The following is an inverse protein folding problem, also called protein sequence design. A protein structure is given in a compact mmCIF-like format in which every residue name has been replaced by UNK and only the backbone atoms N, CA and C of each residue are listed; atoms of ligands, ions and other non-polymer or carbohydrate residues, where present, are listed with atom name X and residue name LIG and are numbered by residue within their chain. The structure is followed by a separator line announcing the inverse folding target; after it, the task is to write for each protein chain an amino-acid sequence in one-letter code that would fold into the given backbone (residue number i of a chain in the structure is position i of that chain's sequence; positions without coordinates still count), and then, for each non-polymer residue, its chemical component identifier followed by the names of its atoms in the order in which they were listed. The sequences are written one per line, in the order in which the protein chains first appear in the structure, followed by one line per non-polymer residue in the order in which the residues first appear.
data_IF_327342272660
#
_entry.id   IF_327342272660
#
_cell.length_a   1.000
_cell.length_b   1.000
_cell.length_c   1.000
_cell.angle_alpha   90.00
_cell.angle_beta   90.00
_cell.angle_gamma   90.00
#
_symmetry.space_group_name_H-M   'P 1'
#
loop_
_entity.id
_entity.type
_entity.pdbx_description
1 polymer ?
#
# COMPACT_ATOMS: atom_id res chain seq x y z
N UNK A 1 11.31 -94.85 -15.32
CA UNK A 1 10.79 -93.52 -15.34
C UNK A 1 10.26 -93.63 -13.53
N UNK A 2 10.81 -93.11 -13.14
CA UNK A 2 10.21 -92.78 -11.15
C UNK A 2 11.18 -91.42 -11.40
N UNK A 3 11.03 -90.24 -10.85
CA UNK A 3 9.56 -89.51 -10.61
C UNK A 3 10.00 -87.88 -10.14
N UNK A 4 9.94 -87.10 -11.08
CA UNK A 4 9.73 -85.35 -10.73
C UNK A 4 8.69 -85.14 -10.19
N UNK A 5 8.43 -85.70 -8.84
CA UNK A 5 7.25 -85.00 -8.43
C UNK A 5 7.73 -84.10 -7.42
N UNK A 6 7.99 -82.88 -7.55
CA UNK A 6 8.03 -81.96 -6.91
C UNK A 6 6.82 -82.17 -6.18
N UNK A 7 6.87 -82.00 -4.88
CA UNK A 7 5.67 -82.03 -3.57
C UNK A 7 6.44 -80.89 -3.02
N UNK A 8 4.66 -80.13 -2.93
CA UNK A 8 5.02 -78.81 -1.87
C UNK A 8 3.72 -78.78 -0.96
N UNK A 9 4.15 -78.68 0.32
CA UNK A 9 2.75 -78.72 1.05
C UNK A 9 2.92 -77.18 1.66
N UNK A 10 1.88 -76.06 1.90
CA UNK A 10 1.51 -75.19 2.54
C UNK A 10 0.71 -75.10 3.77
N UNK A 11 1.18 -74.56 4.21
CA UNK A 11 -0.32 -73.58 5.46
C UNK A 11 -0.59 -72.44 5.08
N UNK A 12 -1.19 -71.97 5.84
CA UNK A 12 -1.87 -70.60 5.74
C UNK A 12 -0.96 -69.67 6.11
N UNK A 13 -0.84 -68.94 5.08
CA UNK A 13 -0.10 -67.37 4.94
C UNK A 13 1.68 -68.05 4.10
N UNK A 14 1.74 -69.01 3.46
CA UNK A 14 2.76 -69.57 3.05
C UNK A 14 2.69 -68.60 1.52
N UNK A 15 4.25 -68.40 1.43
CA UNK A 15 4.65 -67.91 -0.01
C UNK A 15 5.48 -68.90 -0.88
N UNK A 16 5.30 -69.85 -1.37
CA UNK A 16 6.00 -71.15 -2.20
C UNK A 16 6.06 -70.90 -3.52
N UNK A 17 7.35 -70.85 -3.63
CA UNK A 17 8.36 -70.45 -4.97
C UNK A 17 9.49 -71.57 -5.37
N UNK A 18 9.51 -72.08 -6.91
CA UNK A 18 10.16 -73.41 -6.94
C UNK A 18 10.51 -72.63 -8.49
N UNK A 19 12.14 -72.96 -8.77
CA UNK A 19 12.78 -72.66 -9.71
C UNK A 19 14.20 -73.40 -9.77
N UNK A 20 15.10 -73.70 -10.78
CA UNK A 20 16.15 -73.84 -10.88
C UNK A 20 17.50 -72.22 -10.29
N UNK A 21 16.90 -70.93 -10.79
CA UNK A 21 17.51 -69.87 -10.00
C UNK A 21 16.44 -68.91 -10.01
N UNK A 22 16.05 -68.57 -8.46
CA UNK A 22 15.17 -67.67 -8.44
C UNK A 22 15.46 -66.67 -7.78
N UNK A 23 15.15 -65.34 -7.99
CA UNK A 23 15.66 -64.26 -7.71
C UNK A 23 14.21 -63.56 -7.04
N UNK A 24 13.85 -63.46 -5.86
CA UNK A 24 12.41 -62.54 -5.19
C UNK A 24 12.89 -61.63 -4.99
N UNK A 25 12.31 -60.25 -5.33
CA UNK A 25 12.72 -58.71 -5.04
C UNK A 25 11.67 -58.72 -4.40
N UNK A 26 11.21 -58.74 -2.82
CA UNK A 26 10.29 -58.21 -2.42
C UNK A 26 10.43 -56.85 -1.85
N UNK A 27 9.55 -55.96 -2.66
CA UNK A 27 9.84 -54.21 -2.52
C UNK A 27 9.10 -54.25 -1.52
N UNK A 28 9.68 -53.18 -0.98
CA UNK A 28 9.63 -52.68 0.47
C UNK A 28 7.87 -52.56 0.60
N UNK A 29 7.41 -53.48 1.80
CA UNK A 29 6.33 -52.84 2.58
C UNK A 29 5.75 -51.99 3.18
N UNK A 30 4.33 -51.18 3.58
CA UNK A 30 3.87 -49.93 3.66
C UNK A 30 5.03 -49.65 5.09
N UNK A 31 5.03 -50.75 6.02
CA UNK A 31 6.13 -50.07 7.07
C UNK A 31 7.10 -50.28 7.22
N UNK A 32 7.97 -50.95 5.69
CA UNK A 32 9.23 -50.59 5.36
C UNK A 32 9.48 -48.84 5.04
N UNK A 33 8.34 -48.92 4.10
CA UNK A 33 8.21 -47.49 3.76
C UNK A 33 8.20 -46.25 4.56
N UNK A 34 7.67 -46.39 5.70
CA UNK A 34 6.70 -45.50 6.57
C UNK A 34 8.13 -45.31 7.54
N UNK A 35 8.87 -46.23 7.94
CA UNK A 35 9.99 -46.58 8.54
C UNK A 35 11.21 -45.37 8.10
N UNK A 36 11.47 -45.70 6.82
CA UNK A 36 12.66 -44.96 5.83
C UNK A 36 12.23 -43.68 5.97
N UNK A 37 10.94 -43.52 5.67
CA UNK A 37 10.66 -41.81 5.58
C UNK A 37 10.71 -41.62 6.98
N UNK A 38 10.07 -41.77 7.74
CA UNK A 38 9.79 -41.35 9.22
C UNK A 38 11.36 -41.19 9.78
N UNK A 39 12.42 -42.05 9.36
CA UNK A 39 13.87 -42.27 9.85
C UNK A 39 14.48 -40.52 9.32
N UNK A 40 14.30 -40.76 7.77
CA UNK A 40 14.51 -39.53 6.96
C UNK A 40 14.13 -38.44 7.45
N UNK A 41 12.89 -38.31 7.85
CA UNK A 41 12.11 -36.86 9.09
C UNK A 41 13.34 -36.52 9.64
N UNK A 42 13.46 -37.86 10.81
CA UNK A 42 13.93 -37.46 12.13
C UNK A 42 15.71 -36.90 11.63
N UNK A 43 16.02 -38.03 10.76
CA UNK A 43 17.81 -37.54 10.59
C UNK A 43 18.29 -35.99 9.99
N UNK A 44 17.11 -35.49 9.49
CA UNK A 44 17.13 -34.40 8.85
C UNK A 44 16.38 -33.06 9.94
N UNK A 45 15.54 -33.41 10.43
CA UNK A 45 14.56 -32.65 11.51
C UNK A 45 15.46 -31.40 12.43
N UNK A 46 16.43 -32.61 12.86
CA UNK A 46 17.77 -31.58 13.97
C UNK A 46 17.95 -30.81 13.44
N UNK A 47 18.87 -31.33 12.57
CA UNK A 47 19.54 -30.49 11.27
C UNK A 47 18.91 -29.35 10.58
N UNK A 48 17.79 -29.41 9.91
CA UNK A 48 17.19 -28.56 9.98
C UNK A 48 16.63 -27.41 10.85
N UNK A 49 16.25 -27.94 12.11
CA UNK A 49 16.35 -26.82 13.51
C UNK A 49 16.96 -26.11 13.26
N UNK A 50 18.29 -26.76 13.64
CA UNK A 50 19.38 -25.87 13.87
C UNK A 50 20.05 -24.80 12.79
N UNK A 51 19.61 -25.37 11.75
CA UNK A 51 19.70 -24.43 10.13
C UNK A 51 19.06 -23.25 10.43
N UNK A 52 17.02 -23.52 10.62
CA UNK A 52 16.63 -22.80 10.71
C UNK A 52 16.88 -21.76 11.80
N UNK A 53 16.89 -21.86 13.27
CA UNK A 53 17.33 -21.39 13.96
C UNK A 53 18.89 -20.43 14.30
N UNK A 54 19.68 -21.06 12.92
CA UNK A 54 20.44 -20.00 12.73
C UNK A 54 20.33 -18.79 12.01
N UNK A 55 19.93 -19.14 11.30
CA UNK A 55 18.90 -17.89 9.95
C UNK A 55 18.18 -17.55 10.92
N UNK A 56 17.08 -17.78 11.55
CA UNK A 56 15.97 -16.90 12.38
C UNK A 56 16.58 -16.02 13.27
N UNK A 57 17.66 -16.60 13.92
CA UNK A 57 18.91 -15.13 14.84
C UNK A 57 19.47 -14.54 13.51
N UNK A 58 20.36 -14.88 12.54
CA UNK A 58 21.19 -13.40 11.63
C UNK A 58 20.00 -12.48 10.96
N UNK A 59 18.16 -12.95 11.06
CA UNK A 59 17.82 -12.30 10.54
C UNK A 59 16.74 -11.68 11.66
N UNK A 60 17.06 -11.72 12.97
CA UNK A 60 16.54 -10.86 14.01
C UNK A 60 17.63 -9.95 14.24
N UNK A 61 18.94 -10.29 14.09
CA UNK A 61 19.70 -9.24 14.29
C UNK A 61 20.51 -8.52 13.36
N UNK A 62 19.91 -8.89 11.65
CA UNK A 62 19.39 -7.83 10.63
C UNK A 62 18.90 -6.82 11.06
N UNK A 63 17.76 -7.01 11.00
CA UNK A 63 16.19 -6.28 11.83
C UNK A 63 16.87 -5.03 12.76
N UNK A 64 17.70 -5.86 14.11
CA UNK A 64 17.75 -5.00 15.32
C UNK A 64 19.16 -3.91 14.21
N UNK A 65 20.22 -4.28 13.76
CA UNK A 65 20.94 -3.50 13.47
C UNK A 65 20.39 -2.47 12.07
N UNK A 66 19.35 -2.57 11.35
CA UNK A 66 18.97 -1.20 10.25
C UNK A 66 18.49 -1.05 11.45
N UNK A 67 17.27 -1.21 12.49
CA UNK A 67 16.60 -0.32 13.26
C UNK A 67 17.85 0.83 14.26
N UNK A 68 18.57 0.10 14.66
CA UNK A 68 19.74 0.55 15.34
C UNK A 68 20.40 1.84 14.41
N UNK A 69 20.94 1.34 13.61
CA UNK A 69 21.62 2.52 12.65
C UNK A 69 20.52 3.80 12.42
N UNK A 70 19.14 3.34 11.78
CA UNK A 70 17.95 4.22 11.74
C UNK A 70 17.90 5.81 12.67
N UNK A 71 17.63 4.81 14.21
CA UNK A 71 17.89 5.73 15.31
C UNK A 71 19.27 6.79 15.20
N UNK A 72 20.40 6.05 15.23
CA UNK A 72 21.47 6.60 15.21
C UNK A 72 21.55 7.87 13.98
N UNK A 73 21.45 7.62 12.58
CA UNK A 73 21.24 8.64 11.87
C UNK A 73 19.89 9.54 12.16
N UNK A 74 19.06 9.53 12.32
CA UNK A 74 17.19 10.40 13.01
C UNK A 74 17.10 10.65 13.74
N UNK A 75 17.20 10.13 14.84
CA UNK A 75 17.06 10.34 16.32
C UNK A 75 17.53 9.48 17.18
N UNK A 76 18.73 9.95 17.90
CA UNK A 76 19.43 9.24 19.03
C UNK A 76 18.53 9.11 20.21
N UNK A 77 17.81 10.00 20.18
CA UNK A 77 17.07 9.82 21.62
C UNK A 77 15.89 8.95 22.17
N UNK A 78 15.75 8.29 20.66
CA UNK A 78 14.15 7.67 20.13
C UNK A 78 14.75 6.36 21.26
N UNK A 79 16.28 5.68 21.54
CA UNK A 79 16.26 4.81 22.34
C UNK A 79 15.68 4.52 23.36
N UNK A 80 15.35 5.92 24.58
CA UNK A 80 14.66 5.44 25.38
C UNK A 80 13.35 5.02 25.38
N UNK A 81 12.97 4.69 24.13
CA UNK A 81 11.71 3.46 23.92
C UNK A 81 11.74 2.49 24.59
N UNK A 82 12.96 2.15 24.41
CA UNK A 82 13.26 0.59 24.75
C UNK A 82 13.32 0.28 25.93
N UNK A 83 12.77 1.07 26.81
CA UNK A 83 12.76 1.02 28.27
C UNK A 83 11.73 0.52 28.82
N UNK A 84 10.29 0.70 27.84
CA UNK A 84 9.19 0.66 27.82
C UNK A 84 8.66 -0.74 27.69
N UNK A 85 8.05 -1.75 28.30
CA UNK A 85 7.65 -2.94 27.91
C UNK A 85 7.07 -2.98 26.73
N UNK A 86 6.09 -2.20 26.32
CA UNK A 86 4.75 -2.35 25.06
C UNK A 86 5.86 -2.16 24.22
N UNK A 87 6.93 -1.39 24.03
CA UNK A 87 7.93 -0.86 22.63
C UNK A 87 8.85 -2.56 22.80
N UNK A 88 9.49 -2.95 23.88
CA UNK A 88 9.85 -4.08 23.85
C UNK A 88 9.09 -5.24 22.96
N UNK A 89 7.98 -5.97 23.32
CA UNK A 89 7.27 -6.56 22.69
C UNK A 89 6.95 -6.75 21.29
N UNK A 90 6.60 -4.94 21.24
CA UNK A 90 6.48 -4.99 19.85
C UNK A 90 7.72 -5.27 18.58
N UNK A 91 8.77 -4.71 19.38
CA UNK A 91 9.90 -5.00 18.77
C UNK A 91 10.60 -6.67 18.95
N UNK A 92 10.17 -7.12 19.51
CA UNK A 92 10.43 -8.73 19.37
C UNK A 92 9.35 -9.73 18.50
N UNK A 93 7.72 -8.49 18.53
CA UNK A 93 6.99 -9.19 17.54
C UNK A 93 7.76 -8.63 15.99
N UNK A 94 8.47 -8.01 15.80
CA UNK A 94 8.53 -7.30 14.37
C UNK A 94 9.74 -8.43 14.08
N UNK A 95 10.63 -8.48 14.76
CA UNK A 95 11.82 -9.81 14.98
C UNK A 95 11.44 -11.38 14.38
N UNK A 96 10.64 -11.37 15.28
CA UNK A 96 9.28 -12.74 15.13
C UNK A 96 9.63 -12.96 13.40
N UNK A 97 8.38 -11.81 13.23
CA UNK A 97 7.40 -12.05 11.61
C UNK A 97 8.88 -11.70 10.56
N UNK A 98 9.76 -11.14 10.78
CA UNK A 98 10.91 -10.57 9.97
C UNK A 98 12.16 -12.70 9.72
N UNK A 99 12.28 -13.20 10.75
CA UNK A 99 13.25 -14.20 11.30
C UNK A 99 12.16 -15.28 9.98
N UNK A 100 10.76 -15.20 10.49
CA UNK A 100 10.11 -16.42 9.83
C UNK A 100 9.89 -16.10 8.16
N UNK A 101 9.55 -14.84 8.06
CA UNK A 101 9.28 -14.50 6.39
C UNK A 101 10.90 -14.42 5.93
N UNK A 102 11.84 -13.79 5.81
CA UNK A 102 12.60 -13.42 5.20
C UNK A 102 13.17 -12.25 4.11
N UNK A 103 11.23 -11.24 4.70
CA UNK A 103 11.15 -10.83 3.42
C UNK A 103 11.51 -9.58 3.75
N UNK A 104 12.73 -8.92 2.81
CA UNK A 104 13.51 -7.71 2.90
C UNK A 104 12.44 -6.65 2.73
N UNK A 105 11.45 -6.42 1.81
CA UNK A 105 10.26 -5.38 1.93
C UNK A 105 10.06 -5.27 3.44
N UNK A 106 9.60 -6.52 3.66
CA UNK A 106 8.59 -6.66 5.64
C UNK A 106 9.91 -6.23 5.74
N UNK A 107 10.93 -6.08 6.31
CA UNK A 107 12.18 -6.04 7.46
C UNK A 107 12.09 -4.43 7.35
N UNK A 108 12.45 -3.46 5.94
CA UNK A 108 12.46 -2.42 5.79
C UNK A 108 10.90 -1.37 6.18
N UNK A 109 10.22 -2.35 6.06
CA UNK A 109 8.65 -1.96 6.51
C UNK A 109 8.55 -1.79 8.20
N UNK A 110 8.95 -2.65 8.69
CA UNK A 110 8.61 -2.93 10.23
C UNK A 110 10.09 -1.87 11.13
N UNK A 111 11.44 -1.88 10.48
CA UNK A 111 12.01 -0.81 10.61
C UNK A 111 11.21 0.54 10.72
N UNK A 112 11.09 1.01 9.99
CA UNK A 112 10.27 2.13 9.78
C UNK A 112 9.03 2.51 10.65
N UNK A 113 8.47 1.07 10.62
CA UNK A 113 7.24 1.50 11.83
C UNK A 113 7.61 1.37 13.37
N UNK A 114 8.72 0.75 13.51
CA UNK A 114 9.69 0.66 14.87
C UNK A 114 9.74 2.58 14.84
N UNK A 115 10.29 2.57 14.29
CA UNK A 115 11.05 3.80 14.43
C UNK A 115 10.48 4.82 14.91
N UNK A 116 9.34 4.75 14.12
CA UNK A 116 7.94 6.14 14.29
C UNK A 116 7.29 5.87 15.44
N UNK A 117 7.18 4.30 15.69
CA UNK A 117 6.89 4.08 17.23
C UNK A 117 7.69 4.44 18.65
N UNK A 118 8.77 4.30 18.25
CA UNK A 118 10.03 4.76 19.74
C UNK A 118 9.89 6.61 19.63
N UNK A 119 9.14 7.46 18.78
CA UNK A 119 9.63 8.83 18.92
C UNK A 119 8.02 8.98 19.35
N UNK A 120 7.37 8.29 20.36
CA UNK A 120 5.80 8.62 20.68
C UNK A 120 5.54 8.33 21.91
N UNK A 121 6.02 9.15 22.79
CA UNK A 121 5.46 9.62 24.17
C UNK A 121 4.52 9.33 24.91
N UNK A 122 3.59 10.24 24.38
CA UNK A 122 2.02 10.44 24.81
C UNK A 122 1.09 10.66 23.85
N UNK A 123 1.21 9.65 22.58
CA UNK A 123 -0.16 9.57 21.79
C UNK A 123 -0.54 7.82 21.91
N UNK A 124 -1.07 7.33 22.94
CA UNK A 124 -1.86 6.19 23.06
C UNK A 124 -2.53 5.69 22.00
N UNK A 125 -3.35 6.43 21.44
CA UNK A 125 -3.80 6.06 20.06
C UNK A 125 -2.96 5.58 18.85
N UNK A 126 -1.82 6.58 18.43
CA UNK A 126 -0.89 6.22 17.53
C UNK A 126 -0.17 5.11 18.02
N UNK A 127 0.48 5.15 19.55
CA UNK A 127 1.24 3.68 19.92
C UNK A 127 0.36 2.57 19.69
N UNK A 128 -1.31 2.40 20.01
CA UNK A 128 -1.79 1.07 19.28
C UNK A 128 -1.87 0.97 18.26
N UNK A 129 -2.40 1.89 16.97
CA UNK A 129 -1.89 1.93 15.58
C UNK A 129 -0.53 1.33 15.06
N UNK A 130 0.48 1.67 15.85
CA UNK A 130 1.85 1.37 14.89
C UNK A 130 2.16 -0.08 15.50
N UNK A 131 1.84 -0.27 16.49
CA UNK A 131 1.74 -1.67 17.26
C UNK A 131 0.76 -2.59 16.55
N UNK A 132 -0.32 -2.55 16.04
CA UNK A 132 -0.84 -3.35 15.37
C UNK A 132 -0.37 -3.08 14.03
N UNK A 133 0.14 -2.01 13.03
CA UNK A 133 0.68 -2.26 11.90
C UNK A 133 2.02 -3.20 11.69
N UNK A 134 2.52 -3.38 13.05
CA UNK A 134 3.93 -4.64 12.96
C UNK A 134 3.20 -5.93 12.65
N UNK A 135 1.85 -5.93 13.56
CA UNK A 135 1.39 -7.23 13.81
C UNK A 135 0.70 -7.80 11.76
N UNK A 136 0.08 -6.61 11.50
CA UNK A 136 -0.62 -6.87 10.38
C UNK A 136 0.09 -6.55 8.52
N UNK A 137 1.28 -5.96 8.87
CA UNK A 137 1.96 -5.89 7.91
C UNK A 137 2.75 -7.05 6.79
N UNK A 138 2.76 -8.26 8.06
CA UNK A 138 3.58 -9.40 7.52
C UNK A 138 2.37 -10.79 6.81
N UNK A 139 1.09 -10.02 7.25
CA UNK A 139 0.13 -10.44 6.57
C UNK A 139 -0.63 -9.75 4.61
N UNK A 140 0.37 -8.71 4.39
CA UNK A 140 -0.39 -8.21 3.18
C UNK A 140 0.81 -8.22 2.46
N UNK A 141 0.49 -8.26 0.87
CA UNK A 141 1.29 -8.53 -0.12
C UNK A 141 2.37 -6.66 -0.45
N UNK A 142 3.33 -6.86 -1.27
CA UNK A 142 3.61 -5.80 -1.73
C UNK A 142 2.66 -4.77 -2.80
N UNK A 143 2.08 -5.49 -3.39
CA UNK A 143 0.77 -5.04 -3.77
C UNK A 143 -0.60 -4.28 -3.20
N UNK A 144 -0.62 -5.05 -2.24
CA UNK A 144 -1.73 -4.25 -1.38
C UNK A 144 -1.05 -3.20 -0.37
N UNK A 145 0.19 -2.97 -0.28
CA UNK A 145 0.98 -2.19 0.45
C UNK A 145 0.78 -1.02 -0.78
N UNK A 146 0.74 -1.15 -1.87
CA UNK A 146 0.83 0.45 -3.28
C UNK A 146 -0.70 0.55 -3.15
N UNK A 147 -1.62 -0.86 -3.39
CA UNK A 147 -3.01 -0.19 -3.63
C UNK A 147 -3.28 0.89 -1.91
N UNK A 148 -2.77 0.38 -0.66
CA UNK A 148 -3.07 1.41 0.25
C UNK A 148 -2.21 2.44 0.42
N UNK A 149 -1.47 2.68 -0.33
CA UNK A 149 -0.39 3.80 -0.59
C UNK A 149 -1.01 4.91 -2.04
N UNK A 150 -1.70 4.21 -3.02
CA UNK A 150 -2.42 5.03 -3.85
C UNK A 150 -3.72 5.55 -3.45
N UNK A 151 -4.54 4.91 -2.62
CA UNK A 151 -5.59 5.24 -1.89
C UNK A 151 -5.42 6.43 -0.81
N UNK A 152 -4.74 6.41 -0.22
CA UNK A 152 -3.81 7.07 1.00
C UNK A 152 -3.70 8.64 0.16
N UNK A 153 -2.57 8.23 -0.66
CA UNK A 153 -2.26 9.81 -1.38
C UNK A 153 -3.79 10.40 -2.33
N UNK A 154 -3.80 9.57 -3.00
CA UNK A 154 -5.21 10.66 -3.46
C UNK A 154 -6.71 10.94 -2.78
N UNK A 155 -6.78 10.06 -1.17
CA UNK A 155 -8.26 10.48 -0.68
C UNK A 155 -7.86 11.11 0.35
N UNK A 156 -6.84 11.05 0.80
CA UNK A 156 -6.23 11.63 2.00
C UNK A 156 -5.06 12.88 1.92
N UNK A 157 -5.07 13.25 1.05
CA UNK A 157 -3.57 14.22 1.11
C UNK A 157 -3.85 15.11 0.12
N UNK A 158 -3.16 16.41 0.32
CA UNK A 158 -3.00 16.97 -0.69
C UNK A 158 -1.97 17.45 -0.70
N UNK A 159 -1.13 18.10 -2.11
CA UNK A 159 0.32 18.42 -2.41
C UNK A 159 -0.04 20.40 -2.93
N UNK A 160 0.05 20.68 -1.77
CA UNK A 160 0.40 22.54 -2.04
C UNK A 160 1.21 22.85 -2.91
N UNK A 161 2.32 22.42 -2.98
CA UNK A 161 3.21 22.88 -4.19
C UNK A 161 2.76 22.64 -5.89
N UNK A 162 2.08 21.54 -5.83
CA UNK A 162 1.42 21.85 -7.02
C UNK A 162 0.37 22.61 -7.46
N UNK A 163 0.82 23.50 -8.91
CA UNK A 163 0.49 25.11 -9.40
C UNK A 163 0.16 25.14 -10.61
N UNK A 164 0.93 24.47 -11.41
CA UNK A 164 0.90 24.72 -12.74
C UNK A 164 0.78 22.46 -13.30
N UNK A 165 0.94 22.49 -14.61
CA UNK A 165 1.16 21.74 -15.42
C UNK A 165 2.94 20.80 -14.98
N UNK A 166 3.59 21.41 -15.18
CA UNK A 166 5.01 21.15 -14.70
C UNK A 166 5.61 20.34 -13.44
N UNK A 167 4.93 21.18 -12.20
CA UNK A 167 4.84 20.22 -10.95
C UNK A 167 3.56 19.44 -10.96
N UNK A 168 2.73 19.10 -11.40
CA UNK A 168 1.82 18.42 -11.29
C UNK A 168 1.95 17.20 -12.03
N UNK A 169 3.16 17.01 -13.36
CA UNK A 169 3.56 15.90 -13.89
C UNK A 169 4.77 15.35 -12.95
N UNK A 170 5.66 16.63 -12.55
CA UNK A 170 6.71 15.76 -11.22
C UNK A 170 6.06 15.65 -9.76
N UNK A 171 4.44 15.49 -9.75
CA UNK A 171 4.07 15.25 -8.58
C UNK A 171 3.31 13.76 -8.58
N UNK A 172 3.14 13.21 -10.15
CA UNK A 172 2.64 11.86 -10.41
C UNK A 172 3.71 11.48 -10.93
N UNK A 173 4.98 11.66 -11.42
CA UNK A 173 6.23 11.06 -11.58
C UNK A 173 6.67 10.40 -10.26
N UNK A 174 6.88 11.20 -9.34
CA UNK A 174 8.02 10.94 -8.21
C UNK A 174 6.89 10.55 -6.75
N UNK A 175 5.17 10.64 -6.83
CA UNK A 175 4.88 10.67 -5.68
C UNK A 175 3.76 9.39 -6.08
N UNK A 176 3.41 9.26 -7.41
CA UNK A 176 2.07 8.59 -7.10
C UNK A 176 3.51 7.18 -8.06
N UNK A 177 4.09 7.47 -9.82
CA UNK A 177 3.87 6.29 -10.40
C UNK A 177 5.06 4.87 -9.62
N UNK A 178 5.37 4.87 -8.72
CA UNK A 178 6.24 4.29 -8.19
C UNK A 178 5.65 3.20 -7.60
N UNK A 179 4.41 3.60 -7.04
CA UNK A 179 3.14 2.18 -6.49
C UNK A 179 2.40 1.87 -8.18
N UNK A 180 2.38 2.22 -9.21
CA UNK A 180 1.39 1.61 -9.99
C UNK A 180 2.02 0.14 -10.54
N UNK A 181 2.89 -0.46 -10.75
CA UNK A 181 4.01 -1.74 -11.25
C UNK A 181 3.27 -2.90 -10.64
N UNK A 182 2.14 -2.92 -9.64
CA UNK A 182 2.21 -4.50 -9.10
C UNK A 182 0.92 -4.36 -8.84
N UNK A 183 0.22 -3.49 -9.45
CA UNK A 183 -1.28 -3.27 -8.53
C UNK A 183 -2.00 -4.58 -9.30
N UNK A 184 -3.55 -4.50 -8.76
CA UNK A 184 -4.25 -6.13 -8.84
C UNK A 184 -5.50 -6.03 -8.99
N UNK A 185 -6.59 -6.06 -9.75
CA UNK A 185 -7.79 -5.98 -10.22
C UNK A 185 -8.90 -6.66 -9.45
N UNK A 186 -8.04 -8.29 -9.13
CA UNK A 186 -9.40 -9.17 -8.17
C UNK A 186 -9.77 -8.59 -6.75
N UNK A 187 -11.06 -8.98 -6.70
CA UNK A 187 -11.43 -8.52 -5.45
C UNK A 187 -10.78 -9.66 -4.51
N UNK A 188 -10.45 -10.64 -4.71
CA UNK A 188 -9.67 -11.03 -3.40
C UNK A 188 -8.51 -10.24 -2.90
N UNK A 189 -8.22 -9.19 -3.76
CA UNK A 189 -7.05 -8.55 -2.99
C UNK A 189 -7.44 -7.35 -2.23
N UNK A 190 -8.58 -7.38 -2.54
CA UNK A 190 -9.77 -5.97 -1.53
C UNK A 190 -10.58 -6.39 -0.09
N UNK A 191 -10.75 -7.27 -0.65
CA UNK A 191 -11.54 -8.65 0.73
C UNK A 191 -10.34 -8.83 2.03
N UNK A 192 -9.16 -9.15 1.07
CA UNK A 192 -8.20 -9.31 2.42
C UNK A 192 -7.73 -8.32 3.19
N UNK A 193 -7.79 -7.17 2.31
CA UNK A 193 -7.49 -5.93 2.52
C UNK A 193 -8.55 -5.26 3.81
N UNK A 194 -9.59 -5.93 3.60
CA UNK A 194 -10.43 -5.28 4.70
C UNK A 194 -10.76 -6.51 6.55
N UNK A 195 -10.02 -8.13 5.78
CA UNK A 195 -10.12 -9.19 6.56
C UNK A 195 -9.20 -9.01 7.28
N UNK A 196 -7.92 -8.16 6.70
CA UNK A 196 -6.42 -7.59 7.53
C UNK A 196 -7.28 -6.23 8.75
N UNK A 197 -8.13 -5.80 8.59
CA UNK A 197 -8.87 -4.53 9.42
C UNK A 197 -7.72 -2.92 8.14
N UNK A 198 -7.59 -3.25 7.55
CA UNK A 198 -6.94 -2.17 6.58
C UNK A 198 -7.73 -0.77 5.80
N UNK A 199 -8.81 -1.32 5.72
CA UNK A 199 -9.78 -0.58 5.27
C UNK A 199 -11.02 -1.16 4.96
N UNK A 200 -12.34 -0.66 4.17
CA UNK A 200 -13.38 -1.03 4.01
C UNK A 200 -13.93 -0.60 2.60
N UNK A 201 -14.65 -1.51 2.33
CA UNK A 201 -14.98 -1.72 0.59
C UNK A 201 -16.58 -1.13 0.71
N UNK A 202 -16.29 0.53 0.46
CA UNK A 202 -18.11 1.46 0.41
C UNK A 202 -18.33 0.93 -0.31
N UNK A 203 -20.09 1.53 -0.25
CA UNK A 203 -21.00 1.58 -1.34
C UNK A 203 -20.44 2.60 -2.55
N UNK A 204 -20.04 3.45 -1.82
CA UNK A 204 -19.94 5.65 -2.81
C UNK A 204 -18.40 4.98 -3.15
N UNK A 205 -18.60 5.43 -5.03
CA UNK A 205 -17.36 5.35 -5.62
C UNK A 205 -17.02 6.34 -5.47
N UNK A 206 -15.64 6.79 -5.76
CA UNK A 206 -15.26 8.03 -6.42
C UNK A 206 -14.34 7.62 -7.54
N UNK A 207 -14.29 8.09 -8.60
CA UNK A 207 -13.30 8.05 -9.45
C UNK A 207 -12.26 8.60 -9.77
N UNK A 208 -10.88 8.01 -9.87
CA UNK A 208 -9.58 9.39 -9.61
C UNK A 208 -10.32 10.48 -10.69
N UNK A 209 -10.72 10.71 -11.61
CA UNK A 209 -10.91 12.04 -12.44
C UNK A 209 -11.54 12.85 -11.06
N UNK A 210 -12.37 12.55 -10.87
CA UNK A 210 -13.12 13.66 -10.19
C UNK A 210 -12.72 13.78 -8.82
N UNK A 211 -11.11 13.05 -8.04
CA UNK A 211 -10.50 13.35 -7.14
C UNK A 211 -10.05 14.31 -7.71
N UNK A 212 -9.31 14.38 -8.87
CA UNK A 212 -8.13 15.06 -9.20
C UNK A 212 -8.83 16.33 -9.87
N UNK A 213 -10.08 16.25 -9.95
CA UNK A 213 -11.22 17.98 -9.74
C UNK A 213 -11.12 18.42 -8.42
N UNK A 214 -11.99 17.83 -7.10
CA UNK A 214 -11.51 18.50 -6.16
C UNK A 214 -10.41 18.80 -5.69
N UNK A 215 -9.24 18.33 -5.82
CA UNK A 215 -8.01 18.95 -5.32
C UNK A 215 -7.43 19.83 -6.38
N UNK A 216 -7.76 19.51 -7.58
CA UNK A 216 -6.46 20.62 -8.21
C UNK A 216 -7.79 21.20 -9.46
N UNK A 217 -8.60 21.32 -9.27
CA UNK A 217 -9.81 22.24 -10.08
C UNK A 217 -8.99 23.08 -10.78
N UNK A 218 -8.21 24.15 -9.97
CA UNK A 218 -7.75 24.99 -10.59
C UNK A 218 -7.05 24.58 -11.94
N UNK A 219 -6.45 23.26 -11.98
CA UNK A 219 -5.41 23.02 -13.24
C UNK A 219 -6.48 22.37 -15.03
N UNK A 220 -7.80 22.44 -13.86
CA UNK A 220 -8.89 21.70 -15.21
C UNK A 220 -9.61 22.82 -15.88
N UNK A 221 -9.60 24.18 -15.38
CA UNK A 221 -10.48 24.80 -15.88
C UNK A 221 -10.15 25.10 -17.64
N UNK A 222 -11.43 25.45 -18.51
CA UNK A 222 -11.09 25.49 -19.91
C UNK A 222 -10.93 27.05 -19.90
N UNK A 223 -11.20 27.87 -18.80
CA UNK A 223 -10.95 29.39 -19.30
C UNK A 223 -12.42 29.97 -19.86
N UNK A 224 -12.70 31.29 -19.70
CA UNK A 224 -13.74 32.01 -20.08
C UNK A 224 -13.22 33.12 -20.27
N UNK A 225 -14.24 34.11 -21.43
CA UNK A 225 -13.64 34.97 -21.97
C UNK A 225 -14.42 36.46 -21.23
N UNK A 226 -13.76 37.59 -21.39
CA UNK A 226 -13.61 38.61 -19.42
C UNK A 226 -15.22 39.02 -19.94
N UNK A 227 -15.61 38.77 -21.39
CA UNK A 227 -16.95 39.80 -21.67
C UNK A 227 -18.07 38.59 -20.41
N UNK A 228 -17.66 37.41 -20.23
CA UNK A 228 -18.53 37.13 -19.47
C UNK A 228 -18.32 37.29 -17.81
N UNK A 229 -17.53 37.88 -17.57
CA UNK A 229 -17.37 38.45 -16.24
C UNK A 229 -18.03 39.94 -16.12
N UNK A 230 -17.86 40.31 -17.43
CA UNK A 230 -19.13 42.14 -17.16
C UNK A 230 -20.66 41.84 -16.97
N UNK A 231 -20.93 40.34 -17.46
CA UNK A 231 -22.48 39.71 -17.55
C UNK A 231 -22.68 39.40 -16.00
N UNK A 232 -22.13 38.85 -15.83
CA UNK A 232 -22.48 37.79 -14.17
C UNK A 232 -22.00 38.57 -13.24
N UNK A 233 -20.74 40.14 -13.18
CA UNK A 233 -20.68 40.89 -11.91
C UNK A 233 -20.64 42.19 -12.48
N UNK A 234 -22.16 43.14 -12.19
CA UNK A 234 -22.24 44.01 -12.68
C UNK A 234 -21.64 45.23 -11.33
N UNK A 235 -20.33 44.75 -10.70
CA UNK A 235 -19.68 45.37 -9.87
C UNK A 235 -18.36 44.82 -10.01
N UNK A 236 -17.72 45.68 -9.91
CA UNK A 236 -15.81 44.93 -10.72
C UNK A 236 -15.60 44.33 -9.16
N UNK A 237 -14.73 42.72 -9.74
CA UNK A 237 -14.39 42.00 -8.73
C UNK A 237 -13.00 42.51 -8.59
N UNK A 238 -12.05 42.53 -7.66
CA UNK A 238 -10.38 42.52 -7.77
C UNK A 238 -9.81 41.40 -8.76
N UNK A 239 -8.89 42.24 -9.59
CA UNK A 239 -8.36 41.87 -10.80
C UNK A 239 -7.57 40.36 -10.06
N UNK A 240 -6.86 40.21 -8.75
CA UNK A 240 -6.36 39.26 -8.51
C UNK A 240 -6.60 37.93 -8.25
N UNK A 241 -8.36 38.18 -8.43
CA UNK A 241 -8.87 37.04 -7.96
C UNK A 241 -9.05 35.99 -9.45
N UNK A 242 -8.84 36.64 -10.91
CA UNK A 242 -8.62 36.41 -12.32
C UNK A 242 -6.99 36.09 -12.51
N UNK A 243 -6.71 35.45 -13.44
CA UNK A 243 -5.80 35.18 -14.02
C UNK A 243 -5.77 34.74 -15.48
N UNK A 244 -4.28 34.86 -16.25
CA UNK A 244 -4.89 34.00 -17.75
C UNK A 244 -4.87 32.75 -17.12
N UNK A 245 -5.79 32.09 -18.40
CA UNK A 245 -5.94 30.43 -18.09
C UNK A 245 -4.90 29.33 -18.73
N UNK A 246 -4.57 28.76 -17.98
CA UNK A 246 -3.61 27.67 -18.17
C UNK A 246 -3.51 26.83 -19.35
N UNK A 247 -4.92 26.41 -20.16
CA UNK A 247 -4.62 26.16 -21.18
C UNK A 247 -4.76 26.86 -22.32
N UNK A 248 -5.01 28.19 -21.69
CA UNK A 248 -5.57 29.04 -22.52
C UNK A 248 -5.02 30.66 -22.65
N UNK A 249 -3.65 31.21 -22.53
CA UNK A 249 -3.57 32.41 -22.34
C UNK A 249 -4.40 33.53 -23.09
N UNK A 250 -5.18 33.56 -24.24
CA UNK A 250 -6.28 34.38 -24.34
C UNK A 250 -7.75 34.19 -23.53
N UNK A 251 -7.81 33.83 -22.47
CA UNK A 251 -9.04 33.31 -22.09
C UNK A 251 -8.41 33.85 -20.31
N UNK A 252 -9.64 33.68 -19.69
CA UNK A 252 -9.48 33.93 -18.00
C UNK A 252 -10.07 32.50 -17.41
N UNK A 253 -9.19 32.50 -16.33
CA UNK A 253 -9.92 31.37 -15.08
C UNK A 253 -9.88 32.26 -13.76
N UNK A 254 -10.59 31.47 -12.87
CA UNK A 254 -10.60 31.63 -11.32
C UNK A 254 -8.96 31.44 -10.80
N UNK A 255 -8.38 32.63 -9.92
CA UNK A 255 -7.03 32.35 -9.07
C UNK A 255 -7.19 31.60 -8.47
N UNK A 256 -8.03 30.06 -8.22
CA UNK A 256 -7.79 29.25 -7.07
C UNK A 256 -7.80 27.65 -7.51
N UNK A 257 -7.20 26.98 -6.38
CA UNK A 257 -6.44 25.55 -6.90
C UNK A 257 -7.34 24.67 -6.51
N UNK A 258 -8.30 24.85 -5.62
CA UNK A 258 -9.88 23.88 -5.06
C UNK A 258 -10.83 24.98 -4.91
N UNK A 259 -11.90 24.64 -4.42
CA UNK A 259 -13.25 25.49 -3.81
C UNK A 259 -12.92 25.90 -2.15
N UNK A 260 -11.88 25.21 -1.67
CA UNK A 260 -11.59 25.77 -0.63
C UNK A 260 -10.13 26.93 -0.67
N UNK A 261 -9.61 26.96 -1.02
CA UNK A 261 -8.67 27.87 -1.60
C UNK A 261 -9.33 28.96 -2.23
N UNK A 262 -10.35 28.68 -3.00
CA UNK A 262 -11.25 30.06 -3.29
C UNK A 262 -11.92 30.84 -2.36
N UNK A 263 -12.76 29.57 -1.36
CA UNK A 263 -13.09 30.32 -0.35
C UNK A 263 -12.30 31.32 0.61
N UNK A 264 -11.32 30.83 1.07
CA UNK A 264 -10.16 31.11 1.94
C UNK A 264 -9.74 32.36 1.48
N UNK A 265 -9.28 32.54 0.23
CA UNK A 265 -8.49 33.62 0.11
C UNK A 265 -9.13 34.79 -0.77
N UNK A 266 -10.15 34.39 -1.55
CA UNK A 266 -10.73 35.46 -2.13
C UNK A 266 -12.21 35.77 -1.58
N UNK A 267 -12.78 35.36 -1.20
CA UNK A 267 -14.52 35.39 -0.85
C UNK A 267 -14.20 36.80 0.50
N UNK A 268 -13.39 36.74 1.08
CA UNK A 268 -13.12 37.73 2.27
C UNK A 268 -13.86 38.89 2.10
N UNK A 269 -14.65 39.32 2.39
CA UNK A 269 -15.50 41.05 2.04
C UNK A 269 -15.99 40.69 0.95
N UNK A 270 -16.35 39.50 -0.03
CA UNK A 270 -17.52 39.94 -0.92
C UNK A 270 -19.06 39.33 -0.29
N UNK A 271 -20.51 39.32 -0.88
CA UNK A 271 -21.31 39.64 -0.30
C UNK A 271 -21.59 37.85 -0.47
N UNK A 272 -22.99 37.08 -0.51
CA UNK A 272 -23.06 35.84 -0.03
C UNK A 272 -23.37 35.58 -1.71
N UNK A 273 -23.94 36.64 -2.47
CA UNK A 273 -24.76 36.55 -3.85
C UNK A 273 -23.46 36.08 -4.91
N UNK A 274 -22.49 37.15 -4.54
CA UNK A 274 -21.05 37.48 -5.55
C UNK A 274 -20.24 36.33 -4.97
N UNK A 275 -20.14 35.32 -3.74
CA UNK A 275 -19.68 34.38 -3.50
C UNK A 275 -20.13 33.20 -3.94
N UNK A 276 -21.27 32.89 -4.40
CA UNK A 276 -22.01 32.01 -4.86
C UNK A 276 -22.10 32.06 -6.40
N UNK A 277 -22.29 33.47 -6.92
CA UNK A 277 -21.56 33.42 -8.54
C UNK A 277 -20.38 32.53 -8.53
N UNK A 278 -19.06 33.08 -7.96
CA UNK A 278 -17.94 33.16 -7.82
C UNK A 278 -17.62 31.83 -7.98
N UNK A 279 -18.50 30.49 -7.22
CA UNK A 279 -18.12 29.48 -6.74
C UNK A 279 -18.92 28.54 -8.10
N UNK A 280 -20.57 28.93 -8.20
CA UNK A 280 -20.79 28.37 -9.70
C UNK A 280 -20.34 28.65 -10.71
N UNK A 281 -19.42 29.84 -11.18
CA UNK A 281 -18.31 29.92 -12.00
C UNK A 281 -17.42 29.35 -11.95
N UNK A 282 -16.95 28.93 -10.86
CA UNK A 282 -15.53 27.89 -10.53
C UNK A 282 -15.57 26.56 -11.02
N UNK A 283 -17.00 25.96 -11.02
CA UNK A 283 -17.49 24.40 -11.42
C UNK A 283 -17.41 24.48 -12.77
N UNK A 284 -18.44 25.62 -13.39
CA UNK A 284 -18.98 25.71 -14.64
C UNK A 284 -18.11 25.58 -15.95
N UNK A 285 -17.13 25.83 -15.56
CA UNK A 285 -15.90 26.20 -16.70
C UNK A 285 -14.89 25.01 -16.48
N UNK A 286 -15.10 24.01 -15.46
CA UNK A 286 -14.14 22.57 -15.32
C UNK A 286 -14.03 21.82 -16.88
N UNK A 287 -13.40 21.39 -16.92
CA UNK A 287 -12.82 20.40 -17.54
C UNK A 287 -13.66 18.27 -17.11
N UNK A 288 -14.98 17.52 -17.82
CA UNK A 288 -15.11 16.54 -17.48
C UNK A 288 -14.07 16.03 -16.87
N UNK A 289 -14.99 14.91 -16.16
CA UNK A 289 -13.78 13.69 -16.17
C UNK A 289 -13.40 12.93 -17.14
N UNK A 290 -14.04 13.01 -17.99
CA UNK A 290 -13.38 12.13 -19.19
C UNK A 290 -12.44 12.97 -19.80
N UNK A 291 -12.63 14.48 -20.30
CA UNK A 291 -11.27 15.23 -20.64
C UNK A 291 -10.34 15.51 -19.78
N UNK A 292 -10.41 15.27 -18.25
CA UNK A 292 -9.04 15.38 -17.03
C UNK A 292 -8.58 13.87 -17.61
N UNK A 293 -9.14 12.71 -17.54
CA UNK A 293 -8.89 11.49 -17.84
C UNK A 293 -7.99 11.66 -19.32
N UNK A 294 -8.11 12.28 -20.05
CA UNK A 294 -7.49 12.62 -21.49
C UNK A 294 -6.30 13.41 -21.40
N UNK A 295 -6.17 14.61 -20.82
CA UNK A 295 -5.65 15.75 -20.16
C UNK A 295 -4.47 14.62 -19.46
N UNK A 296 -4.32 13.74 -18.17
CA UNK A 296 -3.71 13.46 -17.62
C UNK A 296 -2.93 12.24 -18.31
N UNK A 297 -3.32 11.62 -18.95
CA UNK A 297 -2.93 10.38 -20.08
C UNK A 297 -1.65 11.62 -20.93
N UNK A 298 -2.58 12.32 -21.40
CA UNK A 298 -1.51 13.46 -22.08
C UNK A 298 -0.08 14.07 -21.84
N UNK A 299 -0.51 14.26 -20.66
CA UNK A 299 0.37 14.94 -19.27
C UNK A 299 1.53 13.94 -19.38
N UNK A 300 1.60 13.08 -18.60
CA UNK A 300 2.22 11.95 -18.60
C UNK A 300 1.60 9.86 -18.93
N UNK A 301 1.86 9.76 -19.71
CA UNK A 301 1.11 8.49 -20.43
C UNK A 301 1.24 7.07 -19.56
N UNK A 302 2.46 7.25 -18.48
CA UNK A 302 2.67 5.59 -17.60
C UNK A 302 1.34 5.36 -16.87
N UNK A 303 0.56 7.45 -16.59
CA UNK A 303 -0.56 7.18 -15.38
C UNK A 303 -2.07 6.26 -15.86
N UNK A 304 -1.72 6.36 -17.46
CA UNK A 304 -3.03 5.40 -17.91
C UNK A 304 -3.32 3.96 -17.45
N UNK A 305 -2.51 3.32 -16.74
CA UNK A 305 -2.86 2.31 -15.92
C UNK A 305 -3.54 2.48 -14.92
N UNK A 306 -2.81 3.53 -13.86
CA UNK A 306 -3.78 3.73 -12.52
C UNK A 306 -4.66 3.89 -13.06
N UNK A 307 -5.77 4.75 -13.85
CA UNK A 307 -6.74 4.93 -14.15
C UNK A 307 -7.85 3.54 -14.48
N UNK A 308 -7.00 2.76 -15.43
CA UNK A 308 -7.44 1.07 -15.51
C UNK A 308 -7.77 0.78 -14.47
N UNK A 309 -6.91 0.78 -13.23
CA UNK A 309 -6.79 -0.15 -12.16
C UNK A 309 -7.66 0.87 -11.29
N UNK A 310 -7.84 2.03 -11.33
CA UNK A 310 -8.61 2.48 -10.09
C UNK A 310 -10.32 2.10 -10.40
N UNK A 311 -10.74 2.29 -11.70
CA UNK A 311 -12.06 2.21 -12.56
C UNK A 311 -12.43 0.47 -12.35
N UNK A 312 -11.32 -0.58 -12.42
CA UNK A 312 -11.50 -1.71 -12.69
C UNK A 312 -11.53 -2.55 -11.69
N UNK A 313 -11.29 -1.95 -10.35
CA UNK A 313 -11.14 -2.52 -9.34
C UNK A 313 -11.87 -2.00 -7.83
N UNK A 314 -12.10 -2.57 -6.85
CA UNK A 314 -12.38 -2.26 -5.62
C UNK A 314 -11.97 -1.22 -4.85
N UNK A 315 -10.49 -0.07 -5.71
CA UNK A 315 -9.65 0.87 -5.12
C UNK A 315 -10.69 2.11 -4.89
N UNK A 316 -11.50 2.53 -6.66
CA UNK A 316 -12.34 3.55 -5.91
C UNK A 316 -13.46 3.17 -4.75
N UNK A 317 -13.73 2.45 -4.14
CA UNK A 317 -14.89 2.10 -3.17
C UNK A 317 -14.14 1.85 -1.73
N UNK A 318 -12.82 2.26 -2.00
CA UNK A 318 -12.10 1.62 -0.94
C UNK A 318 -11.64 3.15 -0.09
N UNK A 319 -11.98 2.42 1.42
CA UNK A 319 -11.64 3.69 2.53
C UNK A 319 -10.57 2.95 3.23
N UNK A 320 -9.78 3.60 4.18
CA UNK A 320 -8.63 3.16 5.02
C UNK A 320 -8.97 3.64 6.29
N UNK A 321 -8.85 2.73 7.35
CA UNK A 321 -8.45 2.53 8.55
C UNK A 321 -7.75 3.38 9.17
N UNK A 322 -7.16 3.81 10.26
CA UNK A 322 -5.94 3.94 11.08
C UNK A 322 -4.78 3.36 10.83
N UNK A 323 -4.89 1.70 10.64
CA UNK A 323 -4.18 1.03 10.58
C UNK A 323 -3.61 1.20 8.83
N UNK A 324 -4.43 1.19 8.10
CA UNK A 324 -4.48 1.50 6.73
C UNK A 324 -3.42 2.30 6.55
N UNK A 325 -4.07 3.75 7.10
CA UNK A 325 -2.90 4.90 6.73
C UNK A 325 -2.01 4.85 7.20
N UNK A 326 -1.66 4.20 8.70
CA UNK A 326 0.05 4.22 9.01
C UNK A 326 1.19 2.79 7.79
N UNK A 327 0.14 1.93 7.44
CA UNK A 327 0.73 0.93 6.65
C UNK A 327 1.23 1.68 5.51
N UNK A 328 -0.12 2.61 5.07
CA UNK A 328 0.46 3.29 3.66
C UNK A 328 1.32 3.83 4.30
N UNK A 329 1.72 4.79 4.68
CA UNK A 329 3.06 5.94 4.95
C UNK A 329 3.96 5.30 5.18
N UNK A 330 4.00 3.83 5.86
CA UNK A 330 4.87 3.58 5.74
C UNK A 330 5.49 2.83 4.98
N UNK A 331 4.74 2.30 3.98
CA UNK A 331 5.42 1.53 2.12
C UNK A 331 6.00 2.82 1.50
N UNK A 332 5.54 3.97 1.68
CA UNK A 332 5.52 5.19 1.25
C UNK A 332 6.75 6.09 1.51
N UNK A 333 7.54 6.41 2.90
CA UNK A 333 8.49 6.26 3.36
C UNK A 333 9.90 5.49 2.78
N UNK A 334 9.29 3.84 2.67
CA UNK A 334 10.27 2.96 2.80
C UNK A 334 10.37 3.38 0.92
N UNK A 335 10.10 3.80 -0.04
CA UNK A 335 10.37 3.86 -1.46
C UNK A 335 11.08 5.48 -1.46
N UNK A 336 11.10 5.88 -0.17
CA UNK A 336 11.73 7.35 -0.04
C UNK A 336 11.06 8.35 -0.79
N UNK A 337 10.18 8.69 -0.31
CA UNK A 337 8.83 9.27 -0.53
C UNK A 337 8.65 10.27 0.87
N UNK A 338 8.97 11.58 1.10
CA UNK A 338 8.78 11.94 2.61
C UNK A 338 7.90 13.29 2.09
N UNK A 339 7.15 13.98 3.37
CA UNK A 339 6.37 14.67 3.46
C UNK A 339 5.07 14.66 3.92
N UNK A 340 4.79 13.58 4.68
CA UNK A 340 3.55 13.16 4.84
C UNK A 340 3.65 13.16 6.63
N UNK A 341 2.64 13.79 7.76
CA UNK A 341 2.81 13.70 8.89
C UNK A 341 1.53 12.75 9.13
N UNK A 342 2.19 12.02 9.92
CA UNK A 342 0.74 10.62 10.07
C UNK A 342 0.16 11.62 11.25
N UNK A 343 0.92 12.07 12.10
CA UNK A 343 -0.36 12.56 13.31
C UNK A 343 -1.14 13.70 12.29
N UNK A 344 -1.77 14.01 11.60
CA UNK A 344 -2.63 15.13 10.82
C UNK A 344 -3.89 13.93 10.55
N UNK A 345 -3.63 12.27 10.66
CA UNK A 345 -4.64 11.41 10.19
C UNK A 345 -5.14 10.58 11.62
N UNK A 346 -3.82 10.50 12.09
CA UNK A 346 -4.07 9.70 13.96
C UNK A 346 -3.54 10.51 15.36
N UNK A 347 -4.66 11.47 15.80
CA UNK A 347 -4.60 12.16 16.70
C UNK A 347 -4.50 11.78 18.18
#
# INVERSE_FOLDING_TARGET
MIGDNQKQQSGDNSVNVQGKSVTINNGLSYSDVKEIVLDTFHANFLQLSNDAANLAKQRAEELTNDYLKMLKEKDESALDAMNDPDMQYTFYTAQREYARSGNKDLSEMLVDILFERSRIKEKPLMQIVLNECVEIAPKLTSSQLDILSLVFIFKYTQNYSVNNFETLKLYIESRVLPFTSKLKKEISHYQHLEYAGCGSISIGERSLPDILLITYAGLFCKGFNENILQERFPKEIPYHVFKPCLHNDNLLQINAMNEEALKNNYTDGFDEETTIKLQNMFTEFQMTAEEVKAFMIGLTPDIKSLFEYWEDSSMKNMTLTSVGIALAHANIRRKNIEGYDLSIWIN
#
